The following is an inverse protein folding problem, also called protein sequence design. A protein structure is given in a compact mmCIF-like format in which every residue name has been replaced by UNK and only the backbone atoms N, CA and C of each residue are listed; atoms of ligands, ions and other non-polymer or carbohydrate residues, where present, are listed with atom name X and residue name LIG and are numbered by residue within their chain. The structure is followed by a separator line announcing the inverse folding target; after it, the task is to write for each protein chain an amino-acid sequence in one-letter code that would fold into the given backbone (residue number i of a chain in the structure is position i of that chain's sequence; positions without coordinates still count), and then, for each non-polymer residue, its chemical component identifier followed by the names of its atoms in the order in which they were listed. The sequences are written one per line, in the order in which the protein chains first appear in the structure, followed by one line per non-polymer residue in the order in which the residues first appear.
data_IF_848826192040
#
_entry.id   IF_848826192040
#
_cell.length_a   1.000
_cell.length_b   1.000
_cell.length_c   1.000
_cell.angle_alpha   90.00
_cell.angle_beta   90.00
_cell.angle_gamma   90.00
#
_symmetry.space_group_name_H-M   'P 1'
#
loop_
_entity.id
_entity.type
_entity.pdbx_description
1 polymer ?
#
# COMPACT_ATOMS: atom_id res chain seq x y z
N UNK A 1 -30.64 8.62 -14.33
CA UNK A 1 -29.71 8.45 -14.07
C UNK A 1 -29.80 9.18 -12.66
N UNK A 2 -29.55 8.79 -11.88
CA UNK A 2 -29.47 10.06 -10.35
C UNK A 2 -27.82 10.34 -10.50
N UNK A 3 -27.79 11.31 -9.50
CA UNK A 3 -26.54 12.09 -9.41
C UNK A 3 -24.75 10.75 -8.86
N UNK A 4 -25.71 10.07 -7.81
CA UNK A 4 -24.73 8.87 -7.23
C UNK A 4 -24.43 7.81 -8.42
N UNK A 5 -25.35 7.54 -9.22
CA UNK A 5 -24.54 6.56 -10.60
C UNK A 5 -24.30 7.16 -11.38
N UNK A 6 -24.29 8.35 -11.70
CA UNK A 6 -23.20 9.34 -12.42
C UNK A 6 -21.42 8.86 -11.66
N UNK A 7 -21.60 9.64 -10.56
CA UNK A 7 -20.36 9.42 -9.54
C UNK A 7 -20.00 8.06 -9.39
N UNK A 8 -20.75 7.35 -9.46
CA UNK A 8 -20.19 5.62 -9.53
C UNK A 8 -19.88 5.57 -10.93
N UNK A 9 -20.54 5.24 -12.07
CA UNK A 9 -20.01 5.18 -13.44
C UNK A 9 -18.84 6.35 -14.05
N UNK A 10 -18.52 7.93 -13.47
CA UNK A 10 -17.92 8.42 -14.28
C UNK A 10 -16.35 7.83 -13.93
N UNK A 11 -15.30 7.86 -14.59
CA UNK A 11 -14.23 7.02 -15.09
C UNK A 11 -13.31 8.10 -13.87
N UNK A 12 -12.36 8.11 -12.89
CA UNK A 12 -11.75 9.06 -11.72
C UNK A 12 -10.40 8.07 -12.17
N UNK A 13 -9.59 9.09 -11.52
CA UNK A 13 -8.10 9.35 -11.08
C UNK A 13 -7.61 9.89 -9.74
N UNK A 14 -6.75 9.31 -9.11
CA UNK A 14 -6.15 9.50 -8.08
C UNK A 14 -4.64 9.62 -8.23
N UNK A 15 -4.13 11.10 -7.98
CA UNK A 15 -2.93 11.25 -8.46
C UNK A 15 -2.11 11.45 -6.85
N UNK A 16 -2.45 11.23 -5.57
CA UNK A 16 -2.05 10.90 -4.49
C UNK A 16 -2.17 10.40 -3.43
N UNK A 17 -2.18 9.23 -3.48
CA UNK A 17 -1.93 8.26 -2.42
C UNK A 17 -0.82 7.19 -1.80
N UNK A 18 -0.77 6.96 -0.69
CA UNK A 18 0.50 6.09 0.09
C UNK A 18 0.35 4.23 0.26
N UNK A 19 0.66 4.00 -0.74
CA UNK A 19 0.43 2.22 -0.87
C UNK A 19 0.30 1.76 0.16
N UNK A 20 1.35 2.02 1.27
CA UNK A 20 0.53 0.90 2.66
C UNK A 20 -0.30 1.49 3.51
N UNK A 21 -0.37 3.19 3.56
CA UNK A 21 -1.29 4.16 4.09
C UNK A 21 -2.55 3.44 3.86
N UNK A 22 -2.75 3.24 2.35
CA UNK A 22 -4.41 3.38 1.65
C UNK A 22 -4.82 1.41 1.84
N UNK A 23 -3.67 1.02 2.16
CA UNK A 23 -4.02 -0.56 2.34
C UNK A 23 -5.13 -0.83 3.23
N UNK A 24 -6.12 -1.78 2.54
CA UNK A 24 -7.30 -2.10 3.30
C UNK A 24 -7.05 -3.23 4.63
N UNK A 25 -7.80 -3.01 6.10
CA UNK A 25 -7.49 -3.95 6.81
C UNK A 25 -7.89 -5.90 6.42
N UNK A 26 -8.49 -5.90 6.21
CA UNK A 26 -8.77 -7.63 4.97
C UNK A 26 -6.98 -8.09 4.35
N UNK A 27 -6.44 -7.21 3.47
CA UNK A 27 -5.05 -6.97 3.26
C UNK A 27 -3.74 -7.40 4.16
N UNK A 28 -3.80 -6.35 5.29
CA UNK A 28 -3.02 -6.08 6.86
C UNK A 28 -3.42 -7.96 7.42
N UNK A 29 -4.14 -8.34 7.50
CA UNK A 29 -4.70 -9.40 8.32
C UNK A 29 -3.97 -10.82 7.65
N UNK A 30 -4.46 -10.36 6.38
CA UNK A 30 -3.91 -11.77 5.32
C UNK A 30 -1.90 -11.75 5.77
N UNK A 31 -1.56 -10.61 5.37
CA UNK A 31 -0.34 -10.67 5.33
C UNK A 31 0.14 -10.91 6.76
N UNK A 32 -0.07 -10.39 7.85
CA UNK A 32 0.17 -10.63 9.21
C UNK A 32 -0.31 -12.04 9.66
N UNK A 33 -1.01 -12.94 9.13
CA UNK A 33 -1.39 -14.72 8.97
C UNK A 33 -0.26 -15.15 8.02
N UNK A 34 -0.25 -14.68 7.61
CA UNK A 34 1.11 -15.24 5.94
C UNK A 34 2.24 -15.51 6.73
N UNK A 35 3.11 -14.04 7.80
CA UNK A 35 4.12 -13.93 8.16
C UNK A 35 4.11 -14.22 9.48
N UNK A 36 3.25 -14.86 10.32
CA UNK A 36 3.38 -15.18 11.67
C UNK A 36 3.74 -13.46 12.36
N UNK A 37 3.29 -12.91 12.21
CA UNK A 37 2.93 -11.33 12.79
C UNK A 37 1.59 -10.73 13.49
N UNK A 38 1.90 -10.99 14.81
CA UNK A 38 0.64 -10.54 15.49
C UNK A 38 0.57 -9.05 15.55
N UNK A 39 -0.96 -9.29 15.32
CA UNK A 39 -1.46 -7.50 15.00
C UNK A 39 -2.19 -7.26 16.93
N UNK A 40 -2.72 -6.17 17.02
CA UNK A 40 -3.65 -5.99 18.35
C UNK A 40 -4.85 -5.97 18.09
N UNK A 41 -5.72 -6.71 16.89
CA UNK A 41 -6.77 -7.06 16.56
C UNK A 41 -6.63 -8.14 15.40
N UNK A 42 -6.87 -9.10 15.27
CA UNK A 42 -7.29 -10.64 14.57
C UNK A 42 -8.66 -10.33 13.72
N UNK A 43 -9.72 -9.61 13.52
CA UNK A 43 -10.84 -9.74 12.99
C UNK A 43 -10.96 -8.23 12.09
N UNK A 44 -11.66 -8.12 11.13
CA UNK A 44 -11.75 -6.70 10.41
C UNK A 44 -12.36 -5.97 10.93
N UNK A 45 -13.40 -5.90 11.63
CA UNK A 45 -14.21 -5.24 12.77
C UNK A 45 -12.67 -4.55 13.56
N UNK A 46 -12.42 -5.55 13.98
CA UNK A 46 -11.17 -4.94 15.10
C UNK A 46 -10.38 -4.57 14.62
N UNK A 47 -9.79 -4.44 13.72
CA UNK A 47 -8.67 -3.46 12.61
C UNK A 47 -9.48 -2.21 12.29
N UNK A 48 -10.68 -2.21 12.02
CA UNK A 48 -11.18 -0.84 11.42
C UNK A 48 -10.94 -0.11 12.96
N UNK A 49 -11.56 -0.89 14.12
CA UNK A 49 -11.70 0.00 15.39
C UNK A 49 -10.43 0.86 15.37
N UNK A 50 -8.97 -0.39 15.69
CA UNK A 50 -7.94 0.08 15.68
C UNK A 50 -7.59 0.85 15.03
N UNK A 51 -8.11 1.00 13.53
CA UNK A 51 -7.26 2.42 13.01
C UNK A 51 -8.34 3.99 12.59
N UNK A 52 -8.68 3.66 13.68
CA UNK A 52 -9.48 4.80 14.28
C UNK A 52 -8.33 5.63 15.13
N UNK A 53 -7.30 6.04 14.57
CA UNK A 53 -6.11 6.97 14.94
C UNK A 53 -6.62 8.01 15.96
N UNK A 54 -6.06 8.39 17.55
CA UNK A 54 -6.52 9.75 17.98
C UNK A 54 -5.54 10.98 17.99
N UNK A 55 -4.29 10.63 17.44
CA UNK A 55 -3.39 11.50 17.58
C UNK A 55 -2.38 11.02 16.30
N UNK A 56 -1.45 11.68 15.96
CA UNK A 56 -0.68 11.69 15.19
C UNK A 56 0.86 10.40 15.70
N UNK A 57 0.94 10.28 16.94
CA UNK A 57 1.77 9.53 17.37
C UNK A 57 1.19 8.01 17.18
N UNK A 58 -0.27 7.86 17.67
CA UNK A 58 -1.06 6.50 17.34
C UNK A 58 -1.11 6.07 15.44
N UNK A 59 -1.24 7.32 15.06
CA UNK A 59 -1.06 7.22 13.67
C UNK A 59 0.14 6.46 13.31
N UNK A 60 1.43 7.09 13.46
CA UNK A 60 2.50 6.39 13.43
C UNK A 60 2.71 4.66 13.85
N UNK A 61 2.06 4.44 14.98
CA UNK A 61 1.93 3.32 15.97
C UNK A 61 1.74 2.08 14.90
N UNK A 62 0.13 2.34 14.43
CA UNK A 62 -0.53 1.78 13.19
C UNK A 62 0.19 1.62 12.12
N UNK A 63 0.78 2.41 11.51
CA UNK A 63 1.81 2.34 10.16
C UNK A 63 2.75 1.56 10.36
N UNK A 64 3.51 1.62 11.22
CA UNK A 64 4.80 0.85 11.35
C UNK A 64 3.95 -0.73 11.60
N UNK A 65 3.74 -0.96 12.70
CA UNK A 65 2.83 -1.98 13.02
C UNK A 65 2.15 -2.96 11.54
N UNK A 66 1.64 -2.16 10.65
CA UNK A 66 0.76 -2.96 9.66
C UNK A 66 2.09 -2.60 8.56
N UNK A 67 2.79 -2.33 8.77
CA UNK A 67 4.14 -2.35 7.46
C UNK A 67 5.20 -3.53 8.05
N UNK A 68 5.42 -3.71 9.22
CA UNK A 68 6.21 -4.66 9.52
C UNK A 68 5.59 -6.45 8.87
N UNK A 69 4.45 -6.13 9.19
CA UNK A 69 3.79 -7.62 8.05
C UNK A 69 4.33 -8.00 6.79
N UNK A 70 5.05 -6.74 6.33
CA UNK A 70 5.95 -7.42 4.99
C UNK A 70 7.42 -7.69 4.87
N UNK A 71 6.88 -9.19 4.68
CA UNK A 71 8.33 -9.63 4.77
C UNK A 71 9.47 -10.56 3.65
N UNK A 72 8.84 -9.57 2.38
CA UNK A 72 9.06 -10.56 1.04
C UNK A 72 8.41 -9.28 0.26
N UNK A 73 8.85 -9.63 -0.90
CA UNK A 73 8.86 -9.26 -2.74
C UNK A 73 6.90 -9.71 -2.78
N UNK A 74 6.83 -10.96 -2.53
CA UNK A 74 5.50 -11.20 -2.87
C UNK A 74 4.77 -10.72 -2.09
N UNK A 75 4.78 -9.99 -0.79
CA UNK A 75 3.88 -9.56 0.16
C UNK A 75 3.96 -7.87 -0.59
N UNK A 76 4.69 -7.42 -1.33
CA UNK A 76 4.94 -6.23 -1.67
C UNK A 76 3.79 -6.41 -2.96
N UNK A 77 3.90 -7.66 -3.98
CA UNK A 77 2.74 -7.51 -5.03
C UNK A 77 2.17 -7.79 -4.52
N UNK A 78 1.27 -8.37 -3.50
CA UNK A 78 0.06 -8.97 -2.97
C UNK A 78 -0.71 -7.49 -2.33
N UNK A 79 -0.06 -6.94 -1.85
CA UNK A 79 -0.23 -5.60 -1.12
C UNK A 79 -0.74 -4.32 -2.43
N UNK A 80 -0.35 -4.47 -3.32
CA UNK A 80 0.04 -3.48 -4.64
C UNK A 80 -1.13 -3.85 -5.28
N UNK A 81 -1.34 -5.69 -5.85
CA UNK A 81 -2.66 -5.90 -6.18
C UNK A 81 -4.10 -5.33 -5.61
N UNK A 82 -3.73 -5.69 -4.67
CA UNK A 82 -5.32 -5.42 -3.87
C UNK A 82 -5.58 -4.39 -3.29
N UNK A 83 -4.16 -3.56 -3.61
CA UNK A 83 -4.86 -1.85 -3.44
C UNK A 83 -5.25 -1.53 -4.84
N UNK A 84 -4.91 -2.31 -5.96
CA UNK A 84 -5.57 -1.78 -7.07
C UNK A 84 -6.69 -2.33 -7.84
N UNK A 85 -6.74 -3.52 -7.16
CA UNK A 85 -8.68 -4.29 -7.02
C UNK A 85 -9.58 -3.36 -6.52
N UNK A 86 -8.97 -2.73 -5.67
CA UNK A 86 -10.00 -1.78 -4.89
C UNK A 86 -10.31 -0.43 -5.57
N UNK A 87 -8.70 -0.11 -6.67
CA UNK A 87 -9.06 1.16 -7.03
C UNK A 87 -10.18 1.01 -8.72
N UNK A 88 -9.43 0.05 -9.31
CA UNK A 88 -10.89 -0.05 -10.75
C UNK A 88 -12.03 -0.46 -10.07
N UNK A 89 -12.60 -1.60 -8.72
CA UNK A 89 -13.77 -1.40 -8.60
C UNK A 89 -14.60 -0.16 -8.06
N UNK A 90 -13.66 1.24 -7.88
CA UNK A 90 -14.38 2.30 -7.94
C UNK A 90 -14.14 3.01 -9.15
N UNK A 91 -13.94 2.71 -10.11
CA UNK A 91 -13.76 3.28 -11.33
C UNK A 91 -12.92 4.29 -11.98
N UNK A 92 -11.77 4.35 -10.84
CA UNK A 92 -10.71 4.50 -11.13
C UNK A 92 -9.46 3.82 -12.41
N UNK A 93 -9.11 5.36 -13.56
CA UNK A 93 -8.21 4.14 -14.42
C UNK A 93 -7.44 4.74 -14.28
N UNK A 94 -6.70 5.48 -13.33
CA UNK A 94 -5.24 6.26 -13.47
C UNK A 94 -4.60 6.06 -12.04
N UNK A 95 -3.53 6.09 -11.57
CA UNK A 95 -3.35 5.95 -9.84
C UNK A 95 -1.69 6.73 -9.82
N UNK A 96 -1.61 7.45 -9.12
CA UNK A 96 -0.25 7.82 -8.30
C UNK A 96 0.27 6.90 -7.44
N UNK A 97 1.25 6.19 -7.01
CA UNK A 97 0.92 5.81 -5.62
C UNK A 97 2.32 5.93 -5.28
N UNK A 98 2.41 7.04 -4.18
CA UNK A 98 3.59 6.97 -3.06
C UNK A 98 4.11 5.80 -2.53
N UNK A 99 5.78 5.01 -2.64
CA UNK A 99 6.11 4.03 -2.07
C UNK A 99 7.16 4.73 -1.75
N UNK A 100 7.48 3.85 -0.17
CA UNK A 100 8.70 4.06 0.81
C UNK A 100 9.50 2.69 0.84
N UNK A 101 10.49 2.78 -0.05
CA UNK A 101 11.44 1.22 0.18
C UNK A 101 11.75 1.29 1.31
N UNK A 102 12.60 2.58 1.60
CA UNK A 102 13.65 2.08 2.32
C UNK A 102 12.96 1.32 3.91
N UNK A 103 12.04 1.89 4.41
CA UNK A 103 11.04 1.35 5.61
C UNK A 103 11.07 -0.28 5.12
N UNK A 104 11.31 -0.70 3.76
CA UNK A 104 11.11 -2.11 4.13
C UNK A 104 12.47 -3.00 3.86
N UNK A 105 13.27 -2.03 3.68
CA UNK A 105 14.86 -2.29 3.66
C UNK A 105 15.22 -2.33 5.03
N UNK A 106 14.71 -1.59 5.85
CA UNK A 106 14.95 -1.65 7.41
C UNK A 106 14.36 -2.67 8.46
N UNK A 107 12.86 -2.69 7.80
CA UNK A 107 12.25 -4.24 8.94
C UNK A 107 12.35 -5.29 8.41
N UNK A 108 12.84 -5.29 7.19
CA UNK A 108 12.77 -6.83 6.21
C UNK A 108 13.83 -7.05 5.62
N UNK A 109 15.28 -6.28 5.42
CA UNK A 109 16.43 -6.28 4.45
C UNK A 109 15.79 -6.66 3.29
N UNK A 110 14.74 -5.77 2.91
CA UNK A 110 14.47 -5.93 1.43
C UNK A 110 15.38 -5.11 0.32
N UNK A 111 16.05 -5.54 -0.70
CA UNK A 111 16.65 -4.71 -1.59
C UNK A 111 15.26 -4.03 -2.55
N UNK A 112 16.08 -2.57 -2.57
CA UNK A 112 15.05 -1.65 -3.84
C UNK A 112 15.20 -2.60 -5.26
N UNK A 113 15.64 -3.12 -5.75
CA UNK A 113 15.57 -3.93 -6.70
C UNK A 113 14.62 -4.71 -6.72
N UNK A 114 14.25 -5.71 -6.18
CA UNK A 114 13.24 -6.64 -5.89
C UNK A 114 12.00 -5.91 -5.31
N UNK A 115 12.07 -4.67 -4.31
CA UNK A 115 10.98 -4.48 -4.14
C UNK A 115 10.14 -3.48 -5.61
N UNK A 116 10.90 -3.13 -6.14
CA UNK A 116 10.23 -1.84 -7.46
C UNK A 116 9.85 -3.65 -8.41
N UNK A 117 10.54 -4.12 -8.56
CA UNK A 117 10.25 -5.59 -9.65
C UNK A 117 8.86 -6.32 -9.53
N UNK A 118 8.72 -6.71 -7.94
CA UNK A 118 7.41 -6.79 -7.33
C UNK A 118 6.08 -5.68 -7.82
N UNK A 119 6.68 -4.06 -7.32
CA UNK A 119 5.48 -3.47 -8.02
C UNK A 119 5.65 -3.75 -9.22
N UNK A 120 6.39 -3.66 -10.26
CA UNK A 120 5.91 -3.67 -11.69
C UNK A 120 5.12 -4.75 -12.05
N UNK A 121 5.56 -6.01 -11.56
CA UNK A 121 4.72 -7.24 -11.96
C UNK A 121 2.69 -7.05 -11.44
N UNK A 122 2.78 -6.17 -10.49
CA UNK A 122 1.42 -5.68 -9.60
C UNK A 122 1.00 -4.65 -10.49
N UNK A 123 1.66 -3.91 -11.42
CA UNK A 123 1.01 -2.76 -12.17
C UNK A 123 0.84 -3.06 -13.71
N UNK A 124 1.85 -4.12 -14.47
CA UNK A 124 1.13 -4.91 -15.28
C UNK A 124 -0.04 -6.16 -15.48
N UNK A 125 0.35 -6.88 -14.07
CA UNK A 125 -0.86 -7.40 -14.13
C UNK A 125 -2.31 -6.38 -13.59
N UNK A 126 -2.24 -5.56 -13.19
CA UNK A 126 -3.39 -4.65 -12.75
C UNK A 126 -3.92 -3.68 -14.28
N UNK A 127 -2.79 -3.10 -15.13
CA UNK A 127 -3.17 -3.24 -16.73
C UNK A 127 -3.49 -3.91 -17.71
N UNK A 128 -3.20 -5.25 -17.52
CA UNK A 128 -3.86 -6.51 -18.27
C UNK A 128 -4.88 -6.90 -17.67
N UNK A 129 -5.46 -7.11 -16.06
CA UNK A 129 -6.76 -8.03 -15.67
C UNK A 129 -7.52 -6.90 -15.04
N UNK A 130 -7.33 -5.43 -15.26
CA UNK A 130 -8.44 -4.61 -14.70
C UNK A 130 -8.18 -3.47 -15.77
N UNK A 131 -8.06 -3.17 -16.32
CA UNK A 131 -7.57 -2.04 -17.38
C UNK A 131 -7.34 -0.69 -16.66
N UNK A 132 -6.23 -0.75 -15.20
CA UNK A 132 -6.21 0.41 -14.62
C UNK A 132 -4.43 0.53 -15.01
N UNK A 133 -4.12 1.93 -15.05
CA UNK A 133 -2.79 2.21 -15.03
C UNK A 133 -2.25 2.67 -14.16
N UNK A 134 -0.92 2.71 -13.47
CA UNK A 134 -0.61 3.23 -12.20
C UNK A 134 0.94 3.71 -12.29
N UNK A 135 1.73 4.72 -11.41
CA UNK A 135 2.62 5.36 -11.83
C UNK A 135 3.45 5.23 -10.03
N UNK A 136 4.14 4.75 -10.38
CA UNK A 136 4.58 4.55 -8.90
C UNK A 136 5.45 5.77 -8.44
N UNK A 137 5.22 6.53 -7.41
CA UNK A 137 6.15 7.67 -6.91
C UNK A 137 7.19 7.20 -5.81
N UNK A 138 8.60 7.18 -5.57
CA UNK A 138 9.20 6.66 -4.78
C UNK A 138 9.39 8.08 -3.64
N UNK A 139 9.03 7.55 -2.44
CA UNK A 139 9.52 8.90 -1.68
C UNK A 139 10.75 8.21 -1.06
N UNK A 140 11.54 9.57 -0.16
CA UNK A 140 12.48 9.84 1.13
C UNK A 140 12.12 10.42 2.15
N UNK A 141 11.97 8.81 3.03
CA UNK A 141 11.39 9.57 4.65
C UNK A 141 12.64 10.75 5.18
N UNK A 142 12.15 11.49 5.80
CA UNK A 142 12.84 13.27 6.18
C UNK A 142 13.74 12.76 7.62
N UNK A 143 13.60 11.46 8.27
CA UNK A 143 14.33 11.14 9.38
C UNK A 143 14.80 10.30 8.77
N UNK A 144 15.81 10.48 7.60
CA UNK A 144 17.03 9.07 7.45
C UNK A 144 18.06 9.71 6.65
N UNK A 145 19.75 10.07 6.62
CA UNK A 145 20.40 10.57 6.65
C UNK A 145 20.89 10.36 5.34
N UNK A 146 21.37 11.32 4.86
CA UNK A 146 21.78 11.93 3.33
C UNK A 146 22.08 10.36 2.18
N UNK A 147 22.74 9.42 3.46
CA UNK A 147 23.68 8.59 2.65
C UNK A 147 22.41 7.26 2.63
N UNK A 148 21.48 7.12 3.82
CA UNK A 148 20.55 6.32 3.57
C UNK A 148 19.41 6.94 2.74
N UNK A 149 19.19 7.78 2.49
CA UNK A 149 18.88 8.74 0.85
C UNK A 149 19.16 8.28 -0.56
N UNK A 150 20.51 8.39 -0.41
CA UNK A 150 20.83 7.61 -1.76
C UNK A 150 20.61 6.12 -2.24
N UNK A 151 20.35 5.62 -1.21
CA UNK A 151 19.89 4.31 -1.27
C UNK A 151 18.48 4.15 -2.31
N UNK A 152 17.47 5.52 -2.21
CA UNK A 152 15.67 5.21 -2.45
C UNK A 152 16.53 6.17 -4.10
N UNK A 153 17.29 6.69 -4.82
CA UNK A 153 17.71 7.57 -5.79
C UNK A 153 18.37 6.27 -6.71
#
# INVERSE_FOLDING_TARGET
MSLNDFLVAMPKVKLHVHLQGATQPETWLELARRNDVKLPADTIEGMREWFVFKDFPHFIEIYMAVCATIRSADDIEYMAREFLKGQAAQNIRYTEITYTPHLHYKIAGLDGRTQLDALNRARKWAEESLGIKCGFILDISRNVTAEQSLWTA
#
